data_IF_970814156117
#
_entry.id   IF_970814156117
#
_cell.length_a   1.000
_cell.length_b   1.000
_cell.length_c   1.000
_cell.angle_alpha   90.00
_cell.angle_beta   90.00
_cell.angle_gamma   90.00
#
_symmetry.space_group_name_H-M   'P 1'
#
loop_
_entity.id
_entity.type
_entity.pdbx_description
1 polymer ?
#
# COMPACT_ATOMS: atom_id res chain seq x y z
N UNK A 1 63.33 -7.00 -7.70
CA UNK A 1 62.16 -6.02 -7.30
C UNK A 1 60.85 -5.91 -8.41
N UNK A 2 59.78 -6.71 -7.68
CA UNK A 2 58.79 -6.55 -8.80
C UNK A 2 57.71 -5.60 -8.25
N UNK A 3 57.29 -4.25 -9.15
CA UNK A 3 56.46 -3.28 -8.58
C UNK A 3 55.03 -3.56 -7.74
N UNK A 4 54.83 -3.29 -6.82
CA UNK A 4 53.85 -3.57 -6.21
C UNK A 4 53.16 -2.66 -6.68
N UNK A 5 52.31 -2.91 -7.67
CA UNK A 5 51.15 -2.16 -7.74
C UNK A 5 50.11 -1.84 -7.17
N UNK A 6 50.21 -0.57 -7.02
CA UNK A 6 48.58 0.41 -6.44
C UNK A 6 47.71 -0.18 -6.41
N UNK A 7 47.24 -1.48 -5.23
CA UNK A 7 45.87 -2.12 -5.13
C UNK A 7 45.56 -1.16 -3.98
N UNK A 8 44.06 -0.43 -4.08
CA UNK A 8 42.90 -0.47 -3.37
C UNK A 8 41.84 -1.09 -3.42
N UNK A 9 41.01 -0.86 -2.38
CA UNK A 9 40.08 -1.59 -1.78
C UNK A 9 38.97 -1.17 -1.15
N UNK A 10 37.72 -1.05 -1.04
CA UNK A 10 36.73 -0.37 -0.37
C UNK A 10 35.80 -1.79 0.36
N UNK A 11 34.99 -1.08 1.44
CA UNK A 11 34.45 -2.18 2.12
C UNK A 11 33.03 -1.71 2.54
N UNK A 12 32.17 -1.95 3.22
CA UNK A 12 31.33 -1.32 4.29
C UNK A 12 31.28 -2.25 5.40
N UNK A 13 31.89 -1.11 6.06
CA UNK A 13 31.78 -1.03 7.51
C UNK A 13 30.53 -1.07 8.12
N UNK A 14 29.74 -1.60 8.65
CA UNK A 14 28.29 -1.23 9.40
C UNK A 14 28.32 -1.18 10.48
N UNK A 15 28.18 -0.22 11.54
CA UNK A 15 27.87 -0.17 12.87
C UNK A 15 26.90 0.14 13.05
N UNK A 16 25.84 -0.81 14.22
CA UNK A 16 24.72 -0.84 15.07
C UNK A 16 25.11 -0.33 16.70
N UNK A 17 23.91 -0.24 16.71
CA UNK A 17 23.80 0.10 18.37
C UNK A 17 23.46 -1.36 18.98
N UNK A 18 23.75 -1.49 20.30
CA UNK A 18 23.73 -3.06 20.86
C UNK A 18 22.73 -3.26 21.81
N UNK A 19 21.33 -2.44 20.96
CA UNK A 19 19.67 -2.68 21.63
C UNK A 19 19.16 -2.18 20.66
N UNK A 20 18.00 -2.48 20.09
CA UNK A 20 16.63 -1.78 19.83
C UNK A 20 16.43 -0.82 20.30
N UNK A 21 15.43 0.17 19.63
CA UNK A 21 14.37 0.99 20.63
C UNK A 21 13.79 0.25 21.81
N UNK A 22 13.59 0.23 22.71
CA UNK A 22 13.00 -0.72 24.00
C UNK A 22 11.69 0.12 24.04
N UNK A 23 10.35 -0.29 24.18
CA UNK A 23 9.15 0.10 24.69
C UNK A 23 8.78 1.12 25.39
N UNK A 24 9.85 0.66 26.65
CA UNK A 24 9.84 1.22 27.50
C UNK A 24 10.33 2.93 27.85
N UNK A 25 11.32 3.20 26.81
CA UNK A 25 11.66 4.05 26.21
C UNK A 25 10.45 4.97 25.51
N UNK A 26 9.49 4.40 25.01
CA UNK A 26 8.49 5.12 23.80
C UNK A 26 7.04 5.35 24.94
N UNK A 27 6.81 4.37 25.44
CA UNK A 27 5.63 3.90 26.24
C UNK A 27 5.81 4.46 27.92
N UNK A 28 6.72 4.79 28.51
CA UNK A 28 6.75 5.20 29.88
C UNK A 28 7.30 4.10 30.99
N UNK A 29 8.45 3.90 31.86
CA UNK A 29 8.92 2.91 32.39
C UNK A 29 8.36 2.47 33.56
N UNK A 30 7.94 0.60 33.26
CA UNK A 30 6.65 0.29 34.09
C UNK A 30 5.25 0.48 33.12
N UNK A 31 5.09 0.74 31.97
CA UNK A 31 3.91 0.80 31.89
C UNK A 31 3.70 -0.75 30.91
N UNK A 32 1.93 -0.85 31.46
CA UNK A 32 1.03 -1.72 31.19
C UNK A 32 0.34 -1.26 30.07
N UNK A 33 0.20 -1.61 28.49
CA UNK A 33 -0.33 -1.40 27.93
C UNK A 33 -0.74 -2.67 26.69
N UNK A 34 -1.96 -2.15 26.12
CA UNK A 34 -2.90 -3.19 25.50
C UNK A 34 -2.67 -2.51 24.07
N UNK A 35 -2.68 -3.73 23.15
CA UNK A 35 -3.07 -2.81 21.84
C UNK A 35 -4.04 -4.56 21.12
N UNK A 36 -4.70 -4.25 20.02
CA UNK A 36 -5.24 -4.85 19.12
C UNK A 36 -4.61 -5.38 17.56
N UNK A 37 -5.01 -6.87 17.45
CA UNK A 37 -4.04 -7.61 16.03
C UNK A 37 -5.25 -7.79 15.03
N UNK A 38 -5.35 -7.41 13.90
CA UNK A 38 -6.20 -7.28 13.53
C UNK A 38 -5.48 -8.00 11.86
N UNK A 39 -6.34 -8.50 11.11
CA UNK A 39 -6.12 -9.00 10.15
C UNK A 39 -6.74 -8.25 8.67
N UNK A 40 -5.86 -6.84 8.65
CA UNK A 40 -6.81 -6.00 7.93
C UNK A 40 -7.74 -6.29 6.99
N UNK A 41 -7.56 -7.00 5.77
CA UNK A 41 -8.15 -7.58 4.95
C UNK A 41 -9.92 -8.46 5.09
N UNK A 42 -9.78 -8.41 6.44
CA UNK A 42 -11.24 -9.28 6.93
C UNK A 42 -12.08 -8.04 7.51
N UNK A 43 -11.63 -6.71 7.71
CA UNK A 43 -12.57 -5.87 8.46
C UNK A 43 -13.50 -5.29 7.40
N UNK A 44 -14.51 -4.72 8.04
CA UNK A 44 -15.70 -5.19 7.10
C UNK A 44 -16.34 -3.26 7.71
N UNK A 45 -16.86 -2.44 6.47
CA UNK A 45 -17.19 -1.17 6.86
C UNK A 45 -18.30 -1.06 6.03
N UNK A 46 -19.08 -0.01 6.36
CA UNK A 46 -20.43 0.65 4.90
C UNK A 46 -19.24 1.15 4.02
N UNK A 47 -18.40 1.59 4.28
CA UNK A 47 -17.48 2.26 2.71
C UNK A 47 -16.46 1.82 2.24
N UNK A 48 -15.99 0.46 3.23
CA UNK A 48 -14.90 -0.25 1.95
C UNK A 48 -15.10 -0.97 0.76
N UNK A 49 -14.52 -1.55 -0.04
CA UNK A 49 -14.92 -2.34 -1.30
C UNK A 49 -14.93 -3.83 -1.04
N UNK A 50 -15.54 -4.31 0.58
CA UNK A 50 -15.52 -5.68 0.61
C UNK A 50 -14.15 -6.54 1.30
N UNK A 51 -13.58 -5.37 1.22
CA UNK A 51 -11.61 -5.64 2.04
C UNK A 51 -11.56 -4.31 3.09
N UNK A 52 -11.05 -4.87 4.10
CA UNK A 52 -10.80 -3.61 5.03
C UNK A 52 -9.28 -2.87 3.98
N UNK A 53 -9.83 -1.33 4.11
CA UNK A 53 -8.45 -0.58 3.80
C UNK A 53 -7.53 0.18 4.81
N UNK A 54 -6.97 1.11 4.26
CA UNK A 54 -6.49 2.26 4.89
C UNK A 54 -6.73 3.45 6.06
N UNK A 55 -8.43 3.16 5.36
CA UNK A 55 -9.28 3.97 6.49
C UNK A 55 -10.04 3.49 7.19
N UNK A 56 -10.44 2.46 7.34
CA UNK A 56 -10.62 1.36 8.29
C UNK A 56 -9.59 1.02 9.03
N UNK A 57 -8.15 1.24 8.94
CA UNK A 57 -7.02 0.84 9.38
C UNK A 57 -6.84 2.37 10.24
N UNK A 58 -7.47 3.30 9.73
CA UNK A 58 -7.06 5.12 10.47
C UNK A 58 -8.30 4.63 11.47
N UNK A 59 -9.28 4.21 11.20
CA UNK A 59 -10.17 4.43 11.96
C UNK A 59 -10.11 3.11 13.48
N UNK A 60 -9.91 2.57 13.08
CA UNK A 60 -9.60 1.51 14.28
C UNK A 60 -8.34 1.89 15.17
N UNK A 61 -7.48 2.45 14.52
CA UNK A 61 -6.19 3.22 15.62
C UNK A 61 -6.77 4.13 15.80
N UNK A 62 -7.93 5.15 15.69
CA UNK A 62 -8.56 6.68 16.53
C UNK A 62 -9.38 5.64 17.84
N UNK A 63 -10.14 4.52 17.10
CA UNK A 63 -11.01 3.91 18.18
C UNK A 63 -10.47 3.11 19.37
N UNK A 64 -9.31 2.55 19.14
CA UNK A 64 -8.28 2.08 20.31
C UNK A 64 -7.73 3.10 20.54
N UNK A 65 -7.54 4.21 20.24
CA UNK A 65 -6.51 4.85 21.10
C UNK A 65 -7.91 5.78 22.01
N UNK A 66 -8.66 5.96 21.77
CA UNK A 66 -10.00 6.25 22.42
C UNK A 66 -10.45 5.03 23.63
N UNK A 67 -9.61 4.04 23.11
CA UNK A 67 -10.25 3.33 24.48
C UNK A 67 -8.93 3.16 25.10
N UNK A 68 -7.79 3.66 25.20
CA UNK A 68 -6.67 3.63 26.08
C UNK A 68 -5.60 2.57 25.16
N UNK A 69 -6.05 1.87 23.84
CA UNK A 69 -4.87 0.75 23.59
C UNK A 69 -3.41 1.85 22.79
N UNK A 70 -2.44 1.16 22.76
CA UNK A 70 -1.26 1.79 22.67
C UNK A 70 -0.80 1.54 20.82
N UNK A 71 -1.83 0.29 20.70
CA UNK A 71 -1.33 0.44 19.18
C UNK A 71 -2.27 -0.83 18.08
N UNK A 72 -2.45 -0.71 16.89
CA UNK A 72 -3.39 -1.45 16.50
C UNK A 72 -2.30 -2.58 15.61
N UNK A 73 -2.10 -3.31 15.47
CA UNK A 73 -0.90 -4.32 14.66
C UNK A 73 -1.43 -5.00 13.98
N UNK A 74 -1.42 -5.54 12.27
CA UNK A 74 -1.77 -5.83 11.03
C UNK A 74 -1.20 -7.00 10.30
N UNK A 75 -2.09 -8.03 10.00
CA UNK A 75 -0.95 -8.62 8.62
C UNK A 75 0.02 -7.97 7.64
N UNK A 76 0.74 -8.30 7.60
CA UNK A 76 1.98 -7.81 6.50
C UNK A 76 1.29 -7.23 5.38
N UNK A 77 1.30 -5.79 5.00
CA UNK A 77 0.44 -5.01 3.44
C UNK A 77 1.19 -5.14 2.22
N UNK A 78 2.34 -6.19 2.54
CA UNK A 78 3.06 -6.08 1.02
C UNK A 78 2.57 -6.89 -0.18
N UNK A 79 3.38 -6.20 -1.54
CA UNK A 79 2.65 -6.33 -2.23
C UNK A 79 2.25 -8.07 -3.12
N UNK A 80 1.17 -8.09 -3.33
CA UNK A 80 0.66 -9.62 -3.67
C UNK A 80 0.31 -9.69 -5.07
N UNK A 81 0.24 -10.53 -6.03
CA UNK A 81 -0.44 -10.52 -7.06
C UNK A 81 -2.49 -10.36 -7.33
N UNK A 82 -2.93 -11.04 -5.72
CA UNK A 82 -4.35 -10.95 -6.11
C UNK A 82 -5.16 -11.38 -6.75
N UNK A 83 -4.69 -12.44 -7.51
CA UNK A 83 -5.50 -13.57 -8.13
C UNK A 83 -4.66 -14.85 -8.67
N UNK A 84 -5.60 -15.64 -8.50
CA UNK A 84 -5.05 -17.00 -9.01
C UNK A 84 -4.47 -17.50 -7.79
N UNK A 85 -5.58 -17.53 -6.48
CA UNK A 85 -5.08 -17.98 -5.34
C UNK A 85 -3.61 -17.44 -4.85
N UNK A 86 -3.23 -16.32 -5.46
CA UNK A 86 -1.81 -15.94 -4.69
C UNK A 86 -2.14 -14.55 -3.97
N UNK A 87 -2.99 -15.01 -2.83
CA UNK A 87 -3.48 -14.15 -1.82
C UNK A 87 -2.78 -13.99 -0.13
N UNK A 88 -1.69 -14.95 -0.01
CA UNK A 88 -1.42 -14.94 1.10
C UNK A 88 -0.58 -13.46 1.43
N UNK A 89 -0.53 -13.06 2.58
CA UNK A 89 0.09 -12.01 3.26
C UNK A 89 1.92 -12.89 3.30
N UNK A 90 1.97 -13.58 3.85
CA UNK A 90 2.97 -14.69 3.50
C UNK A 90 3.68 -14.63 2.70
N UNK A 91 3.02 -15.12 1.27
CA UNK A 91 3.75 -15.18 0.10
C UNK A 91 3.78 -14.30 -0.60
N UNK A 92 4.48 -12.91 -0.22
CA UNK A 92 4.24 -12.09 -1.34
C UNK A 92 5.03 -11.76 -2.59
N UNK A 93 4.66 -10.95 -3.97
CA UNK A 93 5.50 -10.72 -4.75
C UNK A 93 6.93 -9.99 -4.48
N UNK A 94 6.38 -9.01 -3.41
CA UNK A 94 8.12 -7.88 -2.83
C UNK A 94 7.37 -7.77 -1.49
N UNK A 95 8.51 -7.50 -0.14
CA UNK A 95 8.70 -7.52 1.03
C UNK A 95 8.85 -5.69 1.10
N UNK A 96 9.13 -5.28 -0.23
CA UNK A 96 9.21 -3.66 0.01
C UNK A 96 8.10 -2.54 -0.78
N UNK A 97 7.53 -3.24 -1.31
CA UNK A 97 5.84 -2.36 -1.82
C UNK A 97 4.63 -2.93 -1.26
N UNK A 98 4.03 -2.38 -1.44
CA UNK A 98 3.06 -2.22 -0.39
C UNK A 98 1.66 -2.92 -1.54
N UNK A 99 0.83 -3.57 -1.06
CA UNK A 99 -0.38 -4.06 -1.86
C UNK A 99 -1.40 -3.18 -2.42
N UNK A 100 -1.69 -2.73 -3.00
CA UNK A 100 -2.49 -2.04 -3.97
C UNK A 100 -3.96 -1.72 -3.67
N UNK A 101 -4.53 -3.19 -2.84
CA UNK A 101 -5.61 -3.76 -2.49
C UNK A 101 -5.95 -2.61 -1.39
N UNK A 102 -5.36 -2.40 -0.28
CA UNK A 102 -5.23 -1.48 1.02
C UNK A 102 -5.65 -0.14 0.76
N UNK A 103 -5.70 0.51 -0.70
CA UNK A 103 -5.89 1.79 -1.02
C UNK A 103 -7.33 1.93 -0.32
N UNK A 104 -7.49 3.50 0.01
CA UNK A 104 -8.81 3.58 0.54
C UNK A 104 -9.31 4.82 -1.32
N UNK A 105 -9.91 4.09 -2.15
CA UNK A 105 -9.90 5.33 -3.24
C UNK A 105 -10.29 6.31 -3.15
N UNK A 106 -11.44 6.43 -2.10
CA UNK A 106 -11.99 7.52 -1.92
C UNK A 106 -11.40 8.61 -1.12
N UNK A 107 -10.05 8.07 -1.08
CA UNK A 107 -9.13 9.59 0.29
C UNK A 107 -8.45 10.00 -0.84
N UNK A 108 -8.22 9.33 -2.42
CA UNK A 108 -6.96 9.97 -3.10
C UNK A 108 -7.18 11.11 -3.59
N UNK A 109 -6.27 12.20 -3.63
CA UNK A 109 -6.71 13.16 -3.71
C UNK A 109 -7.46 14.06 -5.06
N UNK A 110 -6.82 13.03 -6.26
CA UNK A 110 -7.16 13.12 -7.50
C UNK A 110 -8.86 13.16 -7.68
N UNK A 111 -9.27 12.58 -6.86
CA UNK A 111 -10.93 12.37 -6.86
C UNK A 111 -11.72 13.43 -7.21
N UNK A 112 -11.27 14.65 -6.22
CA UNK A 112 -11.68 15.70 -6.77
C UNK A 112 -11.87 16.30 -8.07
N UNK A 113 -10.23 15.79 -8.69
CA UNK A 113 -10.14 16.53 -9.96
C UNK A 113 -10.19 15.33 -11.45
N UNK A 114 -10.21 14.54 -10.55
CA UNK A 114 -10.79 13.59 -11.81
C UNK A 114 -12.56 13.27 -12.03
N UNK A 115 -13.23 14.00 -13.26
CA UNK A 115 -14.67 13.89 -13.34
C UNK A 115 -14.73 11.91 -13.93
N UNK A 116 -14.08 11.74 -14.34
CA UNK A 116 -13.81 10.33 -14.67
C UNK A 116 -14.03 9.60 -13.92
N UNK A 117 -13.36 9.36 -12.69
CA UNK A 117 -13.24 8.66 -11.60
C UNK A 117 -14.47 8.44 -10.96
N UNK A 118 -15.05 10.41 -10.59
CA UNK A 118 -16.67 10.33 -9.83
C UNK A 118 -17.42 9.83 -11.05
N UNK A 119 -17.65 9.87 -12.25
CA UNK A 119 -18.64 8.93 -12.89
C UNK A 119 -18.74 7.86 -12.75
N UNK A 120 -17.20 7.00 -12.95
CA UNK A 120 -16.86 5.64 -12.51
C UNK A 120 -17.81 5.46 -10.92
N UNK A 121 -17.84 6.15 -9.62
CA UNK A 121 -17.95 5.86 -8.93
C UNK A 121 -20.08 6.14 -8.61
N UNK A 122 -19.92 7.10 -9.28
CA UNK A 122 -21.59 7.27 -9.15
C UNK A 122 -22.11 6.22 -10.29
N UNK A 123 -21.46 5.33 -10.61
CA UNK A 123 -22.24 4.85 -11.90
C UNK A 123 -22.98 3.15 -10.58
N UNK A 124 -24.39 3.24 -11.42
CA UNK A 124 -25.08 2.20 -10.84
C UNK A 124 -24.23 0.83 -10.92
N UNK A 125 -23.92 0.77 -11.83
CA UNK A 125 -23.04 -0.82 -12.43
C UNK A 125 -21.99 -1.14 -11.34
N UNK A 126 -20.94 0.10 -10.74
CA UNK A 126 -20.01 -0.50 -9.87
C UNK A 126 -20.76 0.18 -8.21
N UNK A 127 -21.78 0.83 -8.59
CA UNK A 127 -22.22 0.60 -6.80
C UNK A 127 -22.96 -0.35 -6.37
N UNK A 128 -23.60 -1.49 -7.72
CA UNK A 128 -24.14 -2.56 -7.32
C UNK A 128 -23.04 -3.91 -7.34
N UNK A 129 -22.28 -3.33 -7.81
CA UNK A 129 -20.91 -4.78 -7.71
C UNK A 129 -20.28 -4.38 -6.11
N UNK A 130 -19.97 -3.02 -5.50
CA UNK A 130 -19.71 -2.52 -4.31
C UNK A 130 -20.62 -3.40 -3.18
N UNK A 131 -22.09 -3.13 -3.05
CA UNK A 131 -22.51 -3.71 -2.20
C UNK A 131 -22.54 -5.09 -2.40
N UNK A 132 -22.52 -5.78 -3.57
CA UNK A 132 -22.25 -7.65 -3.54
C UNK A 132 -21.27 -8.34 -3.07
N UNK A 133 -20.08 -7.32 -2.96
CA UNK A 133 -18.19 -7.56 -2.86
C UNK A 133 -18.71 -6.96 -1.16
N UNK A 134 -19.56 -6.02 -0.89
CA UNK A 134 -19.41 -6.03 0.75
C UNK A 134 -20.83 -7.18 1.50
N UNK A 135 -21.42 -7.34 1.01
CA UNK A 135 -22.33 -8.28 1.11
C UNK A 135 -21.96 -10.54 1.72
N UNK A 136 -20.58 -10.42 0.86
CA UNK A 136 -19.87 -11.80 0.70
C UNK A 136 -19.55 -11.56 1.93
N UNK A 137 -20.05 -13.56 2.47
CA UNK A 137 -19.34 -13.98 3.64
C UNK A 137 -17.34 -13.71 3.52
N UNK A 138 -17.16 -14.10 2.38
CA UNK A 138 -15.46 -14.19 2.04
C UNK A 138 -14.87 -12.81 0.96
N UNK A 139 -14.07 -12.67 1.71
CA UNK A 139 -12.91 -11.27 0.08
C UNK A 139 -12.79 -12.05 -1.09
N UNK A 140 -13.59 -11.48 -1.85
CA UNK A 140 -13.15 -12.02 -2.70
C UNK A 140 -12.17 -10.83 -3.58
N UNK A 141 -11.26 -11.32 -3.60
CA UNK A 141 -9.92 -10.26 -3.84
C UNK A 141 -9.69 -9.85 -5.26
N UNK A 142 -10.11 -10.55 -6.40
CA UNK A 142 -9.84 -10.80 -7.48
C UNK A 142 -11.17 -9.68 -8.05
N UNK A 143 -11.99 -9.84 -7.80
CA UNK A 143 -13.14 -9.00 -7.80
C UNK A 143 -12.89 -7.60 -6.91
N UNK A 144 -11.96 -7.45 -6.39
CA UNK A 144 -12.55 -6.05 -5.63
C UNK A 144 -10.97 -5.25 -6.19
N UNK A 145 -9.54 -5.95 -6.60
CA UNK A 145 -8.81 -5.95 -7.34
C UNK A 145 -9.67 -4.95 -8.93
N UNK A 146 -10.38 -5.87 -9.76
CA UNK A 146 -11.06 -5.49 -11.06
C UNK A 146 -12.26 -4.35 -10.59
N UNK A 147 -12.24 -4.19 -9.60
CA UNK A 147 -13.18 -2.57 -8.99
C UNK A 147 -12.41 -1.64 -9.03
N UNK A 148 -11.25 -1.75 -8.44
CA UNK A 148 -10.30 -1.09 -7.77
C UNK A 148 -9.48 -0.27 -8.86
N UNK A 149 -8.84 -1.19 -9.77
CA UNK A 149 -7.85 -0.81 -10.85
C UNK A 149 -8.44 0.28 -11.78
N UNK A 150 -9.57 0.25 -12.53
CA UNK A 150 -9.83 1.06 -13.03
C UNK A 150 -10.21 2.64 -12.40
N UNK A 151 -10.46 2.28 -11.51
CA UNK A 151 -10.62 3.69 -10.72
C UNK A 151 -8.89 4.53 -10.77
N UNK A 152 -8.58 3.58 -10.16
CA UNK A 152 -7.18 4.30 -9.89
C UNK A 152 -6.75 4.49 -11.09
N UNK A 153 -7.26 3.83 -12.27
CA UNK A 153 -5.70 4.38 -13.20
C UNK A 153 -6.33 5.72 -13.69
N UNK A 154 -7.81 6.24 -13.82
CA UNK A 154 -8.62 7.38 -14.06
C UNK A 154 -7.94 8.54 -12.90
N UNK A 155 -7.72 7.86 -11.35
CA UNK A 155 -7.14 8.70 -10.74
C UNK A 155 -5.79 9.20 -11.15
N UNK A 156 -4.97 7.99 -11.70
CA UNK A 156 -3.67 8.50 -11.88
C UNK A 156 -3.34 8.73 -13.08
N UNK A 157 -4.64 9.06 -14.42
CA UNK A 157 -4.82 9.92 -15.33
C UNK A 157 -5.07 11.19 -14.92
N UNK A 158 -5.68 11.75 -13.84
CA UNK A 158 -5.64 13.41 -13.44
C UNK A 158 -4.92 13.53 -12.84
N UNK A 159 -3.95 12.61 -12.05
CA UNK A 159 -2.61 12.91 -11.31
C UNK A 159 -1.33 13.34 -12.50
N UNK A 160 -1.56 12.54 -13.32
CA UNK A 160 -0.21 12.71 -14.46
C UNK A 160 -0.61 14.10 -15.37
N UNK A 161 -1.96 14.12 -15.74
CA UNK A 161 -2.09 15.23 -16.70
C UNK A 161 -1.74 16.71 -15.68
N UNK A 162 -2.15 16.72 -14.55
CA UNK A 162 -1.85 18.00 -13.41
C UNK A 162 -0.88 18.16 -12.29
N UNK A 163 0.35 17.07 -11.87
CA UNK A 163 1.02 16.92 -11.38
C UNK A 163 2.29 17.00 -11.79
N UNK A 164 2.57 15.78 -12.68
CA UNK A 164 3.49 14.85 -13.43
C UNK A 164 4.73 15.38 -13.79
N UNK A 165 5.61 15.27 -13.33
CA UNK A 165 6.69 15.87 -13.68
C UNK A 165 6.49 18.15 -13.83
N UNK A 166 5.27 18.21 -13.18
CA UNK A 166 5.22 19.88 -12.87
C UNK A 166 5.82 20.03 -11.24
N UNK A 167 5.67 21.40 -11.55
CA UNK A 167 6.28 22.13 -10.18
C UNK A 167 5.72 22.30 -8.80
N UNK A 168 4.61 21.35 -8.71
CA UNK A 168 3.24 21.19 -7.72
C UNK A 168 3.69 20.38 -6.55
N UNK A 169 3.52 20.78 -5.13
CA UNK A 169 3.70 20.11 -3.84
C UNK A 169 3.41 18.55 -4.07
N UNK A 170 2.05 18.27 -4.60
CA UNK A 170 1.54 16.32 -5.23
C UNK A 170 3.18 15.94 -6.49
N UNK A 171 3.52 16.92 -7.23
CA UNK A 171 4.14 16.47 -8.42
C UNK A 171 5.56 16.85 -7.77
N UNK A 172 6.54 17.21 -6.52
CA UNK A 172 7.25 17.52 -6.11
C UNK A 172 7.04 15.92 -5.14
N UNK A 173 6.40 15.98 -4.46
CA UNK A 173 6.43 14.86 -3.47
C UNK A 173 5.92 13.54 -4.00
N UNK A 174 5.45 13.10 -5.42
CA UNK A 174 5.95 11.89 -6.28
C UNK A 174 7.41 11.97 -7.08
N UNK A 175 8.47 12.96 -7.26
CA UNK A 175 9.74 12.77 -7.92
C UNK A 175 10.49 12.04 -6.77
N UNK A 176 10.12 13.03 -5.32
CA UNK A 176 10.61 12.93 -4.52
C UNK A 176 10.51 11.58 -4.12
N UNK A 177 9.53 10.52 -4.23
CA UNK A 177 9.38 9.67 -3.47
C UNK A 177 9.97 8.18 -4.44
N UNK A 178 9.94 8.70 -5.60
CA UNK A 178 10.74 8.00 -6.82
C UNK A 178 12.29 8.05 -6.82
N UNK A 179 13.06 8.99 -6.40
CA UNK A 179 14.30 9.17 -6.09
C UNK A 179 14.65 8.51 -4.94
N UNK A 180 13.91 8.53 -3.92
CA UNK A 180 14.20 8.01 -2.61
C UNK A 180 14.03 6.38 -2.99
N UNK A 181 13.14 6.24 -3.74
CA UNK A 181 13.01 4.43 -3.96
C UNK A 181 14.18 3.83 -5.27
N UNK A 182 14.42 4.82 -6.21
CA UNK A 182 15.14 4.09 -6.75
C UNK A 182 14.90 3.20 -8.07
N UNK A 183 15.82 2.42 -8.01
CA UNK A 183 15.76 1.16 -9.30
C UNK A 183 15.09 0.17 -8.66
N UNK A 184 15.02 -0.21 -7.41
CA UNK A 184 14.06 -1.40 -6.70
C UNK A 184 12.83 -1.24 -6.96
N UNK A 185 12.27 0.27 -7.07
CA UNK A 185 10.84 0.64 -7.13
C UNK A 185 10.38 0.71 -8.91
N UNK A 186 11.65 0.73 -9.98
CA UNK A 186 11.45 0.87 -11.39
C UNK A 186 11.26 -0.60 -11.76
N UNK A 187 12.20 -1.14 -11.00
CA UNK A 187 11.96 -3.08 -11.12
C UNK A 187 10.53 -3.59 -11.04
N UNK A 188 10.40 -2.81 -9.47
CA UNK A 188 9.04 -3.50 -9.39
C UNK A 188 7.83 -3.01 -10.14
N UNK A 189 7.38 -1.83 -10.46
CA UNK A 189 6.98 -1.08 -11.58
C UNK A 189 6.67 -2.07 -12.83
N UNK A 190 7.91 -2.43 -13.31
CA UNK A 190 8.64 -2.86 -14.84
C UNK A 190 7.69 -4.32 -14.33
N UNK A 191 7.73 -5.03 -13.11
CA UNK A 191 7.54 -6.22 -13.35
C UNK A 191 6.10 -6.49 -12.80
N UNK A 192 5.18 -5.56 -12.17
CA UNK A 192 3.88 -5.44 -12.31
C UNK A 192 3.20 -4.89 -13.54
N UNK A 193 3.70 -4.49 -14.61
CA UNK A 193 3.69 -4.22 -15.56
C UNK A 193 3.62 -4.83 -16.95
N UNK A 194 4.64 -5.98 -16.79
CA UNK A 194 5.44 -6.85 -17.64
C UNK A 194 4.19 -7.87 -17.67
N UNK A 195 3.88 -8.16 -15.91
CA UNK A 195 2.69 -9.70 -15.39
C UNK A 195 1.42 -9.16 -15.69
N UNK A 196 1.01 -7.77 -15.87
CA UNK A 196 -0.48 -7.70 -16.21
C UNK A 196 -0.68 -7.62 -17.69
N UNK A 197 0.14 -7.53 -18.44
CA UNK A 197 0.68 -7.62 -20.25
C UNK A 197 0.71 -8.95 -20.52
N UNK A 198 1.58 -9.43 -19.40
CA UNK A 198 1.34 -11.53 -20.60
C UNK A 198 1.36 -12.14 -19.34
N UNK A 199 0.47 -11.81 -18.47
CA UNK A 199 -0.33 -12.68 -17.75
C UNK A 199 -1.93 -12.53 -17.90
N UNK A 200 -2.61 -12.60 -18.70
CA UNK A 200 -3.69 -12.17 -19.23
C UNK A 200 -3.37 -13.27 -20.50
N UNK A 201 -4.46 -14.45 -20.23
CA UNK A 201 -4.71 -15.59 -21.54
C UNK A 201 -5.11 -14.10 -22.60
N UNK A 202 -4.82 -14.69 -23.85
CA UNK A 202 -5.03 -13.87 -24.64
C UNK A 202 -6.60 -13.90 -25.05
#
# INVERSE_FOLDING_TARGET
DLPSGDRSAETTLIVTPGRCLDPESVIGPGARVWGMWVNLYTVRSARNWGIGDLSDLEELVRWAGGEGGAFVGVNPLHALRNREGAISPYGPVSRLFHNVLYLAVARVPELRDSAEARAMLESSRLQARLRELRDRDRVDYEAVLDAKLPVLRALHRAFASRHRDRDTERGRAYAGFRARRGRALENHATFMALEAHLGRPG
#
